data_IF_856048054150
#
_entry.id   IF_856048054150
#
_cell.length_a   1.000
_cell.length_b   1.000
_cell.length_c   1.000
_cell.angle_alpha   90.00
_cell.angle_beta   90.00
_cell.angle_gamma   90.00
#
_symmetry.space_group_name_H-M   'P 1'
#
loop_
_entity.id
_entity.type
_entity.pdbx_description
1 polymer ?
#
# COMPACT_ATOMS: atom_id res chain seq x y z
N UNK A 1 4.72 -8.46 24.99
CA UNK A 1 5.29 -7.52 23.42
C UNK A 1 5.19 -8.51 22.62
N UNK A 2 6.03 -9.51 22.38
CA UNK A 2 6.72 -10.74 21.36
C UNK A 2 4.66 -10.90 20.17
N UNK A 3 3.69 -11.27 21.05
CA UNK A 3 2.87 -11.32 20.19
C UNK A 3 2.44 -9.98 19.49
N UNK A 4 2.10 -9.33 19.84
CA UNK A 4 1.97 -7.91 18.77
C UNK A 4 3.03 -7.18 17.19
N UNK A 5 3.92 -7.99 18.07
CA UNK A 5 5.38 -7.69 17.17
C UNK A 5 5.13 -8.28 15.70
N UNK A 6 4.60 -9.96 16.24
CA UNK A 6 4.93 -10.91 15.47
C UNK A 6 3.38 -11.00 15.22
N UNK A 7 2.13 -10.38 15.33
CA UNK A 7 1.03 -10.26 14.56
C UNK A 7 0.97 -9.02 13.49
N UNK A 8 1.98 -7.51 14.14
CA UNK A 8 2.25 -6.44 12.63
C UNK A 8 3.06 -7.32 12.04
N UNK A 9 3.99 -8.04 12.22
CA UNK A 9 4.54 -8.79 10.98
C UNK A 9 3.91 -9.06 9.83
N UNK A 10 2.73 -10.24 10.31
CA UNK A 10 1.84 -10.77 9.84
C UNK A 10 0.81 -9.93 8.96
N UNK A 11 0.16 -8.72 9.35
CA UNK A 11 -0.24 -8.20 8.68
C UNK A 11 0.37 -7.34 7.63
N UNK A 12 1.61 -6.85 7.85
CA UNK A 12 2.38 -6.23 6.86
C UNK A 12 2.71 -7.50 5.27
N UNK A 13 2.92 -8.48 5.79
CA UNK A 13 3.71 -9.40 4.99
C UNK A 13 2.63 -9.56 3.48
N UNK A 14 0.73 -9.42 3.74
CA UNK A 14 0.81 -9.55 2.43
C UNK A 14 0.50 -7.81 1.57
N UNK A 15 0.72 -6.71 2.23
CA UNK A 15 1.39 -5.50 2.03
C UNK A 15 2.63 -5.08 1.21
N UNK A 16 3.53 -5.90 1.67
CA UNK A 16 4.61 -6.22 1.18
C UNK A 16 4.95 -6.32 -0.23
N UNK A 17 4.86 -7.21 -0.92
CA UNK A 17 4.29 -7.77 -2.12
C UNK A 17 3.81 -6.32 -3.49
N UNK A 18 3.09 -5.55 -2.78
CA UNK A 18 2.94 -4.46 -3.38
C UNK A 18 3.87 -2.78 -2.92
N UNK A 19 4.22 -2.66 -1.52
CA UNK A 19 4.96 -1.64 -1.11
C UNK A 19 5.91 -0.87 -2.16
N UNK A 20 6.59 -2.02 -3.06
CA UNK A 20 7.58 -1.19 -3.87
C UNK A 20 6.33 -0.29 -4.99
N UNK A 21 5.67 -1.22 -5.22
CA UNK A 21 5.16 0.12 -6.38
C UNK A 21 4.59 0.45 -6.00
N UNK A 22 3.77 0.77 -5.05
CA UNK A 22 3.00 2.27 -3.95
C UNK A 22 4.17 3.19 -4.52
N UNK A 23 5.39 2.81 -3.67
CA UNK A 23 6.72 3.83 -3.65
C UNK A 23 6.59 4.07 -4.77
N UNK A 24 7.07 3.55 -5.68
CA UNK A 24 6.96 4.21 -7.30
C UNK A 24 6.16 4.88 -7.66
N UNK A 25 4.86 4.51 -8.00
CA UNK A 25 3.88 5.16 -8.16
C UNK A 25 3.63 6.42 -7.56
N UNK A 26 3.49 6.77 -5.88
CA UNK A 26 3.67 8.01 -5.50
C UNK A 26 4.93 9.04 -5.79
N UNK A 27 6.26 7.97 -6.15
CA UNK A 27 7.08 9.15 -6.81
C UNK A 27 7.00 9.60 -8.02
N UNK A 28 6.27 8.98 -8.91
CA UNK A 28 5.73 9.19 -10.49
C UNK A 28 4.99 10.21 -9.93
N UNK A 29 3.94 10.14 -8.76
CA UNK A 29 2.45 11.38 -9.14
C UNK A 29 3.60 12.74 -8.82
N UNK A 30 4.12 12.73 -7.23
CA UNK A 30 4.90 13.99 -7.34
C UNK A 30 5.62 14.58 -7.98
N UNK A 31 6.16 13.81 -9.26
CA UNK A 31 6.67 14.98 -9.99
C UNK A 31 5.69 15.47 -11.52
N UNK A 32 4.62 14.95 -11.27
CA UNK A 32 3.04 15.83 -12.07
C UNK A 32 2.70 16.58 -11.27
N UNK A 33 2.88 16.76 -10.26
CA UNK A 33 2.14 17.57 -9.53
C UNK A 33 2.71 19.25 -9.34
N UNK A 34 2.17 20.18 -9.44
CA UNK A 34 2.09 21.80 -9.21
C UNK A 34 2.97 21.51 -7.92
N UNK A 35 4.42 22.58 -7.79
CA UNK A 35 4.99 22.73 -6.66
C UNK A 35 3.87 23.09 -5.11
N UNK A 36 3.05 23.75 -5.33
CA UNK A 36 1.98 24.51 -4.74
C UNK A 36 1.02 23.57 -4.11
N UNK A 37 0.50 22.29 -4.66
CA UNK A 37 0.12 20.83 -4.20
C UNK A 37 0.75 19.98 -3.40
N UNK A 38 2.02 20.29 -3.62
CA UNK A 38 2.89 19.47 -3.25
C UNK A 38 3.34 20.06 -1.48
N UNK A 39 2.94 18.58 -0.22
CA UNK A 39 3.24 18.82 0.97
C UNK A 39 4.59 19.06 1.08
N UNK A 40 5.54 19.99 1.69
CA UNK A 40 6.86 19.79 1.98
C UNK A 40 7.61 18.59 2.57
N UNK A 41 6.57 17.73 3.34
CA UNK A 41 6.87 16.50 4.18
C UNK A 41 6.84 15.61 3.29
N UNK A 42 6.20 15.07 2.05
CA UNK A 42 5.99 13.84 1.29
C UNK A 42 7.17 13.37 0.87
N UNK A 43 7.93 14.15 0.28
CA UNK A 43 9.25 13.51 0.00
C UNK A 43 10.29 12.53 0.64
N UNK A 44 10.26 13.21 2.16
CA UNK A 44 11.28 12.80 3.31
C UNK A 44 10.50 11.68 3.54
N UNK A 45 9.18 11.59 3.82
CA UNK A 45 8.00 10.50 4.30
C UNK A 45 7.93 9.59 3.02
N UNK A 46 7.84 9.40 1.81
CA UNK A 46 8.38 8.65 0.83
C UNK A 46 10.00 8.18 1.02
N UNK A 47 11.05 8.49 1.03
CA UNK A 47 12.01 8.11 1.73
C UNK A 47 12.35 7.00 2.99
N UNK A 48 11.80 7.71 3.92
CA UNK A 48 12.13 7.03 5.12
C UNK A 48 10.98 5.41 4.70
N UNK A 49 9.73 5.57 3.92
CA UNK A 49 9.08 4.51 4.05
C UNK A 49 9.84 3.50 2.63
N UNK A 50 10.78 4.04 2.01
CA UNK A 50 11.59 3.18 1.20
C UNK A 50 12.97 2.38 1.86
N UNK A 51 13.46 3.39 2.71
CA UNK A 51 14.91 2.73 3.81
C UNK A 51 13.90 1.75 4.65
N UNK A 52 12.86 1.71 4.65
CA UNK A 52 12.24 0.89 5.98
C UNK A 52 11.84 -0.12 5.26
N UNK A 53 11.33 -0.33 3.79
CA UNK A 53 10.82 -0.99 3.27
C UNK A 53 12.40 -2.32 2.82
N UNK A 54 13.34 -1.22 2.83
CA UNK A 54 15.01 -2.09 2.34
C UNK A 54 15.32 -2.85 3.21
N UNK A 55 14.90 -2.62 4.73
CA UNK A 55 15.41 -2.95 6.31
C UNK A 55 14.57 -4.07 6.47
N UNK A 56 13.28 -4.07 6.06
CA UNK A 56 12.12 -5.29 6.42
C UNK A 56 12.64 -6.25 5.02
N UNK A 57 12.89 -5.94 4.14
CA UNK A 57 13.24 -6.89 2.70
C UNK A 57 14.75 -7.60 3.94
N UNK A 58 15.86 -7.12 4.09
CA UNK A 58 16.78 -7.68 4.88
C UNK A 58 16.19 -8.78 5.96
N UNK A 59 16.00 -8.21 6.51
CA UNK A 59 15.27 -9.18 7.76
C UNK A 59 14.66 -10.44 7.54
N UNK A 60 13.95 -10.20 6.18
CA UNK A 60 13.09 -11.23 5.49
C UNK A 60 13.64 -12.47 5.02
N UNK A 61 14.87 -12.09 4.43
CA UNK A 61 16.25 -12.74 3.67
C UNK A 61 16.91 -13.00 4.39
N UNK A 62 17.22 -12.56 5.89
CA UNK A 62 18.42 -13.45 6.79
C UNK A 62 17.26 -14.02 7.59
N UNK A 63 16.24 -13.94 7.50
CA UNK A 63 15.18 -14.89 8.05
C UNK A 63 14.51 -16.31 7.60
N UNK A 64 14.64 -15.87 6.48
CA UNK A 64 14.34 -16.98 5.68
C UNK A 64 15.94 -17.98 5.52
N UNK A 65 16.72 -17.12 5.13
CA UNK A 65 18.21 -17.89 5.07
C UNK A 65 18.20 -18.81 6.61
N UNK A 66 18.10 -18.17 7.45
CA UNK A 66 18.16 -18.89 9.04
C UNK A 66 17.63 -20.55 9.01
N UNK A 67 16.13 -19.98 8.57
CA UNK A 67 15.06 -21.10 8.60
C UNK A 67 15.57 -22.06 7.44
N UNK A 68 16.01 -22.15 6.65
CA UNK A 68 16.60 -22.80 5.83
C UNK A 68 18.04 -23.32 6.23
N UNK A 69 18.71 -23.25 6.97
CA UNK A 69 19.55 -23.41 7.54
C UNK A 69 19.27 -24.47 8.93
N UNK A 70 18.18 -23.97 9.31
CA UNK A 70 17.63 -25.08 10.10
C UNK A 70 17.20 -26.18 9.85
N UNK A 71 16.77 -26.35 8.67
CA UNK A 71 16.34 -28.02 8.03
C UNK A 71 17.86 -28.72 8.38
N UNK A 72 18.83 -28.28 7.96
CA UNK A 72 19.78 -28.81 8.10
C UNK A 72 20.21 -29.23 9.59
N UNK A 73 20.04 -28.00 10.52
CA UNK A 73 20.60 -28.50 11.75
C UNK A 73 19.78 -27.66 12.51
N UNK A 74 18.67 -28.42 12.89
CA UNK A 74 17.65 -27.82 13.95
C UNK A 74 18.26 -27.32 14.82
N UNK A 75 17.75 -25.99 15.32
CA UNK A 75 18.43 -25.11 16.99
C UNK A 75 17.29 -25.52 17.94
N UNK A 76 17.76 -25.76 19.44
CA UNK A 76 16.96 -25.08 20.52
C UNK A 76 16.14 -24.49 19.80
N UNK A 77 14.91 -25.13 21.24
CA UNK A 77 13.37 -24.35 20.98
C UNK A 77 13.45 -22.87 21.48
N UNK A 78 14.30 -23.06 23.05
CA UNK A 78 14.97 -21.57 23.38
C UNK A 78 15.33 -20.70 22.00
N UNK A 79 16.24 -21.10 21.54
CA UNK A 79 17.27 -20.52 20.13
C UNK A 79 15.61 -20.17 19.29
N UNK A 80 15.60 -20.95 18.77
CA UNK A 80 14.14 -20.61 18.00
C UNK A 80 13.61 -19.17 18.75
N UNK A 81 13.19 -19.31 19.98
CA UNK A 81 11.78 -17.95 20.03
C UNK A 81 13.07 -16.93 20.80
N UNK A 82 14.20 -16.83 21.09
CA UNK A 82 14.90 -15.95 20.80
C UNK A 82 15.03 -15.18 19.76
N UNK A 83 15.43 -16.12 18.61
CA UNK A 83 15.81 -15.36 17.38
C UNK A 83 14.62 -14.99 16.25
N UNK A 84 13.68 -15.74 16.88
CA UNK A 84 12.00 -14.63 16.64
C UNK A 84 11.61 -13.35 17.22
N UNK A 85 12.13 -13.70 18.76
CA UNK A 85 11.98 -12.13 19.13
C UNK A 85 12.49 -10.96 19.02
N UNK A 86 14.06 -11.41 18.45
CA UNK A 86 14.92 -10.43 18.11
C UNK A 86 14.56 -9.95 16.59
N UNK A 87 14.26 -10.60 15.81
CA UNK A 87 13.75 -10.01 14.56
C UNK A 87 12.71 -9.01 14.84
N UNK A 88 11.65 -9.59 15.36
CA UNK A 88 10.45 -8.93 15.89
C UNK A 88 10.72 -7.80 16.51
N UNK A 89 11.90 -7.38 17.12
CA UNK A 89 12.46 -6.26 18.11
C UNK A 89 12.78 -5.09 16.53
N UNK A 90 13.40 -5.73 16.15
CA UNK A 90 14.43 -5.26 15.23
C UNK A 90 13.24 -4.60 13.68
N UNK A 91 12.74 -5.71 13.62
CA UNK A 91 11.24 -4.98 12.69
C UNK A 91 10.78 -4.35 13.26
N UNK A 92 9.87 -3.94 14.24
CA UNK A 92 9.10 -3.03 15.03
C UNK A 92 9.32 -1.65 14.56
N UNK A 93 10.88 -1.01 14.94
CA UNK A 93 10.75 0.32 14.21
C UNK A 93 10.27 0.59 12.59
N UNK A 94 10.45 -0.78 12.14
CA UNK A 94 10.53 0.15 10.68
C UNK A 94 9.60 -0.11 10.15
N UNK A 95 8.61 -1.44 10.73
CA UNK A 95 7.22 -1.61 10.77
C UNK A 95 6.09 -0.31 11.40
N UNK A 96 6.95 0.33 12.25
CA UNK A 96 5.98 1.44 12.64
C UNK A 96 6.67 2.54 11.86
N UNK A 97 7.12 2.93 11.23
CA UNK A 97 7.49 4.05 10.52
C UNK A 97 6.08 4.17 9.30
N UNK A 98 6.17 2.74 8.79
CA UNK A 98 4.91 2.42 7.59
C UNK A 98 3.58 2.85 8.10
N UNK A 99 3.49 2.35 9.51
CA UNK A 99 2.19 2.42 10.21
C UNK A 99 2.03 3.95 10.02
N UNK A 100 2.87 5.06 10.35
CA UNK A 100 3.04 6.33 10.94
C UNK A 100 3.29 7.26 9.40
N UNK A 101 3.78 6.59 8.29
CA UNK A 101 4.12 7.73 6.88
C UNK A 101 3.07 6.97 6.11
N UNK A 102 2.10 5.61 6.07
CA UNK A 102 1.64 5.18 4.97
C UNK A 102 1.00 5.91 4.33
N UNK A 103 -0.32 7.05 5.39
CA UNK A 103 -1.15 7.99 4.91
C UNK A 103 -0.69 8.57 4.19
N UNK A 104 0.43 9.18 3.61
CA UNK A 104 1.01 9.75 2.43
C UNK A 104 0.99 9.11 0.64
N UNK A 105 0.84 8.03 0.74
CA UNK A 105 0.45 7.58 -0.46
C UNK A 105 -1.11 8.05 -0.94
N UNK A 106 -1.91 7.84 0.17
CA UNK A 106 -3.78 8.53 -0.56
C UNK A 106 -3.62 9.99 -0.58
N UNK A 107 -2.83 10.28 0.29
CA UNK A 107 -2.90 12.13 0.30
C UNK A 107 -2.38 12.84 -1.29
N UNK A 108 -0.66 12.41 -1.64
CA UNK A 108 -0.34 12.37 -2.76
C UNK A 108 -1.52 11.61 -4.29
N UNK A 109 -1.98 10.47 -4.28
CA UNK A 109 -3.09 9.99 -5.22
C UNK A 109 -4.56 11.35 -4.91
N UNK A 110 -4.94 11.58 -3.96
CA UNK A 110 -5.51 13.01 -3.67
C UNK A 110 -5.38 13.80 -4.03
N UNK A 111 -4.05 14.31 -4.58
CA UNK A 111 -3.71 15.49 -4.89
C UNK A 111 -3.55 15.56 -6.78
N UNK A 112 -2.91 14.09 -6.96
CA UNK A 112 -2.84 13.93 -8.09
C UNK A 112 -4.45 13.85 -8.71
N UNK A 113 -5.46 12.98 -8.19
CA UNK A 113 -6.27 13.25 -9.06
C UNK A 113 -7.11 14.82 -8.88
N UNK A 114 -6.98 15.19 -8.18
CA UNK A 114 -7.70 16.91 -7.85
C UNK A 114 -6.54 18.20 -9.27
N UNK A 115 -5.04 17.59 -9.42
CA UNK A 115 -4.69 18.36 -10.84
C UNK A 115 -4.60 17.94 -11.99
N UNK A 116 -5.61 16.37 -12.04
CA UNK A 116 -5.68 15.83 -13.51
C UNK A 116 -7.07 16.44 -13.99
N UNK A 117 -6.92 17.42 -15.26
CA UNK A 117 -7.71 17.59 -15.85
C UNK A 117 -8.98 16.88 -15.99
N UNK A 118 -10.09 16.84 -15.60
CA UNK A 118 -11.22 16.11 -15.30
C UNK A 118 -11.87 16.08 -16.66
N UNK A 119 -10.88 14.79 -17.35
CA UNK A 119 -11.65 14.73 -18.67
C UNK A 119 -13.18 13.90 -18.69
N UNK A 120 -13.77 14.29 -17.88
CA UNK A 120 -14.77 13.53 -18.11
C UNK A 120 -15.87 13.50 -19.45
N UNK A 121 -15.56 12.45 -20.29
CA UNK A 121 -16.47 11.83 -21.13
C UNK A 121 -17.71 11.96 -20.72
N UNK A 122 -18.47 12.74 -20.72
CA UNK A 122 -19.75 12.24 -20.97
C UNK A 122 -20.67 11.31 -21.36
N UNK A 123 -20.98 10.51 -21.08
CA UNK A 123 -21.87 9.15 -21.22
C UNK A 123 -22.83 9.72 -21.88
N UNK A 124 -23.22 9.82 -22.97
CA UNK A 124 -24.35 10.38 -23.67
C UNK A 124 -25.89 9.49 -23.10
N UNK A 125 -26.33 9.73 -21.91
CA UNK A 125 -27.01 8.82 -21.77
C UNK A 125 -28.11 7.64 -22.85
N UNK A 126 -28.37 7.01 -22.41
CA UNK A 126 -28.98 6.05 -23.36
C UNK A 126 -30.35 6.23 -23.66
N UNK A 127 -31.00 7.14 -25.13
CA UNK A 127 -31.97 6.97 -25.35
C UNK A 127 -32.90 6.48 -24.72
N UNK A 128 -33.82 7.00 -24.51
CA UNK A 128 -35.42 5.79 -23.52
C UNK A 128 -36.18 5.46 -25.10
N UNK A 129 -36.50 4.75 -25.55
CA UNK A 129 -37.51 4.43 -26.88
C UNK A 129 -38.76 5.00 -26.50
N UNK A 130 -38.76 5.88 -27.42
CA UNK A 130 -39.85 6.61 -27.79
C UNK A 130 -41.17 5.53 -27.28
N UNK A 131 -42.46 5.85 -26.01
CA UNK A 131 -43.14 5.17 -25.91
C UNK A 131 -44.63 5.79 -26.88
N UNK A 132 -44.62 4.67 -28.34
CA UNK A 132 -45.87 5.02 -28.74
C UNK A 132 -46.82 4.76 -28.17
N UNK A 133 -47.71 6.18 -28.04
CA UNK A 133 -49.07 6.29 -27.13
C UNK A 133 -49.94 5.46 -29.03
N UNK A 134 -50.60 4.26 -28.05
CA UNK A 134 -51.19 3.73 -29.29
C UNK A 134 -52.72 4.68 -29.14
N UNK A 135 -53.04 5.33 -29.89
CA UNK A 135 -54.36 6.14 -30.01
C UNK A 135 -55.86 5.05 -30.16
N UNK A 136 -56.44 4.32 -29.51
CA UNK A 136 -57.44 3.56 -29.51
C UNK A 136 -58.48 4.58 -29.76
N UNK A 137 -58.62 3.86 -31.44
CA UNK A 137 -59.70 4.76 -32.08
C UNK A 137 -61.18 4.52 -31.75
N UNK A 138 -62.03 5.63 -31.26
CA UNK A 138 -63.16 5.51 -31.05
C UNK A 138 -63.97 4.82 -31.83
N UNK A 139 -64.84 4.22 -32.03
CA UNK A 139 -65.81 3.41 -33.19
C UNK A 139 -67.36 3.39 -32.74
N UNK A 140 -68.25 4.21 -32.80
CA UNK A 140 -69.51 4.24 -32.52
C UNK A 140 -70.41 3.51 -31.95
#
# INVERSE_FOLDING_TARGET
MVQRDSETWRAFQPFHRHARVLLATAQVQLQYLAAADIEPCWPWQLAELATALDHLDVLRDEWAKAREDHRTSPPGFEETVDALAERNEEAWSYLNTWATHGQVFLDIQSAAVKSSPSTHVAVAAPALPASTARTTGRRS
#
